data_IF_845179956396
#
_entry.id   IF_845179956396
#
_cell.length_a   1.000
_cell.length_b   1.000
_cell.length_c   1.000
_cell.angle_alpha   90.00
_cell.angle_beta   90.00
_cell.angle_gamma   90.00
#
_symmetry.space_group_name_H-M   'P 1'
#
loop_
_entity.id
_entity.type
_entity.pdbx_description
1 polymer ?
#
# COMPACT_ATOMS: atom_id res chain seq x y z
N UNK A 1 -1.49 1.28 3.18
CA UNK A 1 -0.72 2.74 3.71
C UNK A 1 1.14 2.18 3.51
N UNK A 2 1.50 3.41 2.96
CA UNK A 2 2.67 2.92 2.58
C UNK A 2 4.47 3.95 2.89
N UNK A 3 5.24 3.32 3.53
CA UNK A 3 6.18 4.05 4.21
C UNK A 3 7.39 4.47 3.26
N UNK A 4 7.59 5.70 3.09
CA UNK A 4 8.67 5.69 1.61
C UNK A 4 9.79 5.94 2.57
N UNK A 5 11.41 5.32 2.17
CA UNK A 5 12.40 6.06 2.33
C UNK A 5 13.39 6.89 1.64
N UNK A 6 13.08 8.17 1.78
CA UNK A 6 13.57 9.02 0.83
C UNK A 6 13.75 10.47 0.60
N UNK A 7 12.80 10.77 0.00
CA UNK A 7 11.64 12.01 0.12
C UNK A 7 9.99 12.43 0.29
N UNK A 8 9.75 12.83 1.03
CA UNK A 8 8.62 13.07 1.54
C UNK A 8 7.57 14.01 0.95
N UNK A 9 6.30 12.81 -0.21
CA UNK A 9 5.21 13.59 -0.69
C UNK A 9 4.50 14.60 0.74
N UNK A 10 4.18 15.57 0.22
CA UNK A 10 3.62 16.76 1.24
C UNK A 10 2.27 16.56 1.84
N UNK A 11 2.17 15.35 2.45
CA UNK A 11 0.84 15.14 4.17
C UNK A 11 1.15 16.14 4.90
N UNK A 12 -0.11 17.29 5.14
CA UNK A 12 0.35 18.40 5.80
C UNK A 12 -0.42 17.50 7.47
N UNK A 13 -0.88 16.50 7.50
CA UNK A 13 -1.80 16.30 8.11
C UNK A 13 -0.65 14.98 9.67
N UNK A 14 0.42 14.56 8.80
CA UNK A 14 1.14 13.32 9.80
C UNK A 14 2.57 13.12 9.17
N UNK A 15 3.47 13.38 9.95
CA UNK A 15 4.94 12.94 9.44
C UNK A 15 5.01 12.03 10.18
N UNK A 16 5.17 10.43 10.04
CA UNK A 16 5.91 9.56 10.60
C UNK A 16 7.52 10.11 11.25
N UNK A 17 7.39 9.74 12.34
CA UNK A 17 8.70 9.64 13.35
C UNK A 17 9.77 8.71 13.19
N UNK A 18 11.03 8.89 13.30
CA UNK A 18 11.65 7.47 13.25
C UNK A 18 10.96 6.22 13.85
N UNK A 19 10.47 6.35 15.17
CA UNK A 19 9.86 5.27 16.38
C UNK A 19 8.61 4.96 15.24
N UNK A 20 7.68 5.86 14.43
CA UNK A 20 6.82 5.32 13.61
C UNK A 20 7.04 4.39 12.63
N UNK A 21 8.03 4.87 12.02
CA UNK A 21 8.74 3.78 10.79
C UNK A 21 9.26 2.54 11.44
N UNK A 22 9.82 2.60 12.40
CA UNK A 22 10.22 1.18 12.77
C UNK A 22 9.18 0.37 14.01
N UNK A 23 8.37 0.98 14.58
CA UNK A 23 7.02 0.87 14.95
C UNK A 23 6.36 -0.40 13.85
N UNK A 24 5.81 0.69 12.35
CA UNK A 24 5.44 -0.37 11.30
C UNK A 24 6.24 -1.37 10.41
N UNK A 25 7.46 -1.67 10.22
CA UNK A 25 8.58 -2.26 9.89
C UNK A 25 8.63 -3.31 10.73
N UNK A 26 8.23 -3.56 11.77
CA UNK A 26 8.42 -4.75 13.38
C UNK A 26 7.16 -5.15 12.85
N UNK A 27 6.20 -4.39 13.01
CA UNK A 27 4.15 -4.60 12.49
C UNK A 27 4.01 -5.83 11.27
N UNK A 28 5.15 -4.74 10.29
CA UNK A 28 5.04 -5.59 8.90
C UNK A 28 5.67 -7.31 9.35
N UNK A 29 7.14 -7.19 9.36
CA UNK A 29 7.52 -8.29 9.64
C UNK A 29 6.95 -9.63 10.50
N UNK A 30 6.11 -8.98 11.82
CA UNK A 30 5.44 -9.52 12.47
C UNK A 30 4.28 -10.35 11.43
N UNK A 31 4.09 -9.26 10.40
CA UNK A 31 2.58 -9.80 10.21
C UNK A 31 2.86 -11.21 8.56
N UNK A 32 4.06 -10.79 7.64
CA UNK A 32 4.99 -11.74 6.99
C UNK A 32 4.83 -13.07 7.40
N UNK A 33 5.04 -13.07 9.21
CA UNK A 33 5.67 -13.78 10.39
C UNK A 33 4.38 -15.17 10.08
N UNK A 34 3.29 -14.57 10.48
CA UNK A 34 2.34 -14.83 11.45
C UNK A 34 1.53 -15.39 10.55
N UNK A 35 1.52 -14.83 9.42
CA UNK A 35 0.13 -14.98 8.02
C UNK A 35 0.84 -15.75 6.46
N UNK A 36 0.86 -17.17 6.41
CA UNK A 36 1.60 -17.67 5.00
C UNK A 36 0.98 -17.06 4.05
N UNK A 37 -0.22 -16.92 3.98
CA UNK A 37 -0.90 -16.18 2.53
C UNK A 37 -0.90 -14.67 2.76
N UNK A 38 -0.27 -14.12 3.56
CA UNK A 38 -0.61 -12.57 3.31
C UNK A 38 0.65 -12.00 2.15
N UNK A 39 0.68 -11.52 1.36
CA UNK A 39 1.52 -11.17 0.18
C UNK A 39 1.84 -10.03 0.39
N UNK A 40 2.77 -9.29 -0.05
CA UNK A 40 3.26 -8.07 0.23
C UNK A 40 4.65 -8.42 -1.12
N UNK A 41 4.35 -6.43 -1.94
CA UNK A 41 5.65 -6.64 -2.62
C UNK A 41 6.09 -4.65 -2.56
N UNK A 42 7.64 -5.02 -3.08
CA UNK A 42 8.36 -3.98 -2.96
C UNK A 42 7.79 -3.36 -3.83
N UNK A 43 7.97 -1.89 -4.36
CA UNK A 43 7.88 -0.94 -5.31
C UNK A 43 8.79 0.19 -5.62
N UNK A 44 9.12 0.20 -6.50
CA UNK A 44 10.05 1.55 -6.76
C UNK A 44 9.33 2.84 -7.38
N UNK A 45 9.93 3.86 -7.05
CA UNK A 45 9.12 5.20 -7.53
C UNK A 45 8.57 5.11 -8.91
N UNK A 46 9.73 4.68 -10.08
CA UNK A 46 8.59 4.51 -11.15
C UNK A 46 7.72 3.61 -11.00
N UNK A 47 7.13 2.78 -10.58
CA UNK A 47 5.88 1.81 -10.24
C UNK A 47 4.97 2.83 -9.50
N UNK A 48 5.66 3.24 -8.21
CA UNK A 48 4.79 4.21 -7.19
C UNK A 48 3.81 5.49 -7.83
N UNK A 49 5.23 5.86 -9.18
CA UNK A 49 3.95 6.81 -10.09
C UNK A 49 3.15 6.91 -10.81
N UNK A 50 2.83 5.76 -10.95
CA UNK A 50 2.20 5.00 -11.80
C UNK A 50 0.76 4.68 -11.32
N UNK A 51 0.94 4.06 -9.65
CA UNK A 51 0.25 3.88 -9.14
C UNK A 51 -0.70 4.55 -8.00
N UNK A 52 0.02 5.41 -7.34
CA UNK A 52 -0.05 6.48 -6.17
C UNK A 52 -1.01 7.00 -6.35
N UNK A 53 -1.98 7.26 -7.38
CA UNK A 53 -2.81 8.57 -7.73
C UNK A 53 -4.00 8.16 -7.73
N UNK A 54 -4.57 6.85 -6.92
CA UNK A 54 -5.57 6.34 -6.08
C UNK A 54 -5.32 5.11 -4.95
N UNK A 55 -6.03 5.36 -4.23
CA UNK A 55 -5.84 4.22 -3.33
C UNK A 55 -6.98 3.40 -3.38
N UNK A 56 -7.15 2.78 -3.31
CA UNK A 56 -8.48 1.40 -3.09
C UNK A 56 -8.14 0.20 -2.55
N UNK A 57 -8.63 -0.16 -1.88
CA UNK A 57 -8.91 -1.52 -1.20
C UNK A 57 -10.32 -2.58 -2.14
N UNK A 58 -9.39 -3.57 -2.15
CA UNK A 58 -10.73 -4.67 -2.91
C UNK A 58 -10.79 -5.80 -2.07
N UNK A 59 -12.17 -5.73 -1.28
CA UNK A 59 -12.39 -6.75 -0.75
C UNK A 59 -13.36 -7.95 -0.74
N UNK A 60 -12.83 -9.27 -1.22
CA UNK A 60 -13.52 -10.25 -1.99
C UNK A 60 -13.48 -10.10 -3.29
N UNK A 61 -14.73 -10.44 -3.82
CA UNK A 61 -14.92 -10.08 -5.08
C UNK A 61 -16.43 -9.38 -5.31
N UNK A 62 -16.82 -8.67 -4.56
CA UNK A 62 -17.98 -7.74 -4.50
C UNK A 62 -17.86 -6.62 -3.98
N UNK A 63 -16.65 -5.55 -3.45
CA UNK A 63 -16.42 -4.61 -3.25
C UNK A 63 -15.03 -3.64 -3.41
N UNK A 64 -14.89 -2.83 -4.25
CA UNK A 64 -13.89 -2.17 -3.90
C UNK A 64 -13.91 -0.57 -3.37
N UNK A 65 -13.46 0.35 -2.54
CA UNK A 65 -13.65 0.65 -1.39
C UNK A 65 -12.38 1.45 -2.38
N UNK A 66 -12.89 3.15 -2.64
CA UNK A 66 -12.49 4.21 -3.48
C UNK A 66 -11.75 5.32 -1.48
N UNK A 67 -10.71 5.94 -1.00
CA UNK A 67 -10.67 6.77 -0.58
C UNK A 67 -10.59 8.51 -1.32
N UNK A 68 -11.48 8.62 -1.02
CA UNK A 68 -12.06 10.50 -1.51
C UNK A 68 -11.37 11.34 -0.82
N UNK A 69 -10.23 12.23 -0.88
CA UNK A 69 -9.73 13.78 -1.03
C UNK A 69 -10.95 14.47 -0.73
N UNK A 70 -12.13 15.49 -0.13
CA UNK A 70 -12.73 16.53 -0.76
C UNK A 70 -11.86 17.47 -1.26
N UNK A 71 -12.74 18.12 -2.23
CA UNK A 71 -12.01 19.54 -2.85
C UNK A 71 -12.41 20.66 -1.91
N UNK A 72 -12.59 20.68 -1.02
CA UNK A 72 -12.72 21.36 -0.39
C UNK A 72 -12.67 21.33 1.00
N UNK A 73 -11.12 22.52 1.52
CA UNK A 73 -10.93 22.57 3.41
C UNK A 73 -12.20 22.90 4.29
N UNK A 74 -13.39 22.93 3.53
CA UNK A 74 -15.12 23.14 4.85
C UNK A 74 -15.21 21.79 4.79
N UNK A 75 -14.58 20.52 4.67
CA UNK A 75 -15.25 19.90 4.96
C UNK A 75 -13.96 18.50 4.89
N UNK A 76 -13.16 18.84 6.19
CA UNK A 76 -11.85 18.01 6.18
C UNK A 76 -12.14 16.28 6.49
N UNK A 77 -13.14 15.69 6.20
CA UNK A 77 -13.74 14.21 6.47
C UNK A 77 -13.08 13.02 5.14
N UNK A 78 -12.55 12.54 5.16
CA UNK A 78 -12.24 11.71 3.86
C UNK A 78 -13.29 10.90 3.76
N UNK A 79 -13.85 11.19 2.21
CA UNK A 79 -15.11 10.22 2.34
C UNK A 79 -14.90 8.56 1.64
N UNK A 80 -15.23 7.51 1.73
CA UNK A 80 -15.07 6.21 1.51
C UNK A 80 -16.33 6.15 0.33
N UNK A 81 -15.91 5.77 -0.73
CA UNK A 81 -16.46 5.07 -2.21
C UNK A 81 -16.99 3.83 -1.79
N UNK A 82 -17.84 3.09 -2.07
CA UNK A 82 -18.09 1.92 -2.14
C UNK A 82 -18.83 1.47 -3.14
N UNK A 83 -17.91 0.65 -3.85
CA UNK A 83 -18.61 0.35 -5.55
C UNK A 83 -18.68 -1.52 -5.05
N UNK A 84 -19.91 -1.88 -5.68
CA UNK A 84 -20.30 -3.03 -5.31
C UNK A 84 -21.28 -3.75 -6.79
N UNK A 85 -20.88 -2.73 -7.65
CA UNK A 85 -21.17 -3.39 -9.27
C UNK A 85 -20.09 -4.18 -9.56
N UNK A 86 -20.44 -5.10 -10.17
CA UNK A 86 -19.99 -6.49 -10.00
C UNK A 86 -18.83 -6.15 -11.38
N UNK A 87 -19.34 -5.56 -12.42
CA UNK A 87 -18.54 -5.67 -13.68
C UNK A 87 -17.38 -4.00 -13.04
N UNK A 88 -17.44 -3.39 -12.44
CA UNK A 88 -16.57 -2.44 -11.66
C UNK A 88 -15.60 -2.89 -11.14
N UNK A 89 -15.96 -3.59 -10.21
CA UNK A 89 -15.31 -4.57 -9.24
C UNK A 89 -14.05 -5.47 -9.81
N UNK A 90 -14.61 -6.02 -11.06
CA UNK A 90 -13.62 -7.01 -11.82
C UNK A 90 -12.78 -5.80 -12.21
N UNK A 91 -13.12 -4.99 -13.04
CA UNK A 91 -11.54 -4.21 -13.54
C UNK A 91 -10.94 -3.69 -12.68
N UNK A 92 -11.60 -3.90 -11.33
CA UNK A 92 -10.08 -3.19 -10.05
C UNK A 92 -9.37 -4.71 -9.85
N UNK A 93 -9.94 -5.52 -10.08
CA UNK A 93 -9.31 -6.69 -9.90
C UNK A 93 -8.66 -7.00 -11.26
N UNK A 94 -8.54 -7.06 -12.11
CA UNK A 94 -7.98 -7.12 -13.74
C UNK A 94 -7.01 -6.00 -13.50
N UNK A 95 -6.95 -4.79 -13.05
CA UNK A 95 -6.07 -3.84 -12.97
C UNK A 95 -4.79 -3.72 -11.75
N UNK A 96 -5.59 -4.35 -10.39
CA UNK A 96 -4.57 -5.30 -9.39
C UNK A 96 -3.63 -6.23 -10.19
N UNK A 97 -4.38 -7.06 -10.52
CA UNK A 97 -3.40 -8.46 -11.56
C UNK A 97 -2.14 -8.08 -12.14
N UNK A 98 -3.23 -7.19 -13.16
CA UNK A 98 -1.98 -6.73 -13.87
C UNK A 98 -0.69 -5.55 -13.59
N UNK A 99 -0.60 -5.31 -12.32
CA UNK A 99 -0.01 -4.09 -11.94
C UNK A 99 1.05 -5.49 -10.94
N UNK A 100 0.34 -6.15 -10.24
CA UNK A 100 0.97 -7.31 -9.28
C UNK A 100 2.07 -8.22 -10.31
N UNK A 101 1.75 -8.79 -11.84
CA UNK A 101 1.93 -9.41 -12.95
C UNK A 101 3.13 -8.50 -12.91
N UNK A 102 3.77 -7.55 -13.22
CA UNK A 102 4.54 -6.48 -13.58
C UNK A 102 6.24 -6.55 -12.50
N UNK A 103 5.22 -6.44 -11.42
CA UNK A 103 6.28 -6.28 -10.47
C UNK A 103 7.28 -7.62 -10.04
N UNK A 104 8.53 -7.25 -10.67
CA UNK A 104 9.65 -8.44 -10.41
C UNK A 104 9.40 -9.76 -9.19
N UNK A 105 9.16 -10.97 -10.11
CA UNK A 105 9.06 -11.61 -9.01
C UNK A 105 9.85 -11.98 -7.45
N UNK A 106 10.79 -11.52 -7.69
CA UNK A 106 12.00 -11.27 -6.31
C UNK A 106 11.40 -10.08 -5.33
N UNK A 107 10.82 -8.98 -6.02
CA UNK A 107 10.12 -7.98 -5.23
C UNK A 107 8.76 -8.18 -4.60
N UNK A 108 8.33 -9.00 -4.90
CA UNK A 108 7.33 -9.94 -3.91
C UNK A 108 7.54 -11.23 -3.65
N UNK A 109 8.79 -11.46 -3.61
CA UNK A 109 8.76 -12.72 -2.39
C UNK A 109 9.19 -12.48 -1.01
N UNK A 110 8.31 -13.20 -0.37
CA UNK A 110 8.13 -12.70 1.11
C UNK A 110 9.33 -12.83 1.97
N UNK A 111 10.40 -13.82 1.63
CA UNK A 111 11.66 -14.09 2.26
C UNK A 111 12.32 -13.04 1.87
N UNK A 112 12.45 -12.31 0.18
CA UNK A 112 13.01 -11.21 0.21
C UNK A 112 12.85 -10.19 0.51
N UNK A 113 11.57 -10.11 0.65
CA UNK A 113 10.83 -8.93 1.35
C UNK A 113 11.53 -8.66 2.81
N UNK A 114 11.15 -9.87 3.61
CA UNK A 114 11.19 -9.78 4.92
C UNK A 114 12.49 -9.60 5.15
N UNK A 115 13.57 -10.12 4.49
CA UNK A 115 15.19 -9.49 4.63
C UNK A 115 15.61 -8.51 4.29
N UNK A 116 15.10 -7.54 3.37
CA UNK A 116 14.75 -6.22 3.14
C UNK A 116 14.40 -5.33 4.29
N UNK A 117 13.25 -5.88 5.00
CA UNK A 117 12.65 -4.99 6.22
C UNK A 117 13.86 -4.88 7.24
N UNK A 118 14.17 -5.96 7.19
CA UNK A 118 15.25 -6.84 8.57
C UNK A 118 16.23 -5.83 8.44
N UNK A 119 17.11 -5.42 7.08
CA UNK A 119 18.40 -4.51 7.06
C UNK A 119 17.40 -2.91 6.39
N UNK A 120 17.12 -2.50 6.65
CA UNK A 120 16.22 -1.45 7.38
C UNK A 120 16.01 -1.11 8.13
N UNK A 121 15.47 -1.88 9.39
CA UNK A 121 15.15 -1.98 10.74
C UNK A 121 16.63 -1.74 11.38
N UNK A 122 17.98 -2.34 10.76
CA UNK A 122 19.24 -2.23 11.45
C UNK A 122 19.60 -0.96 11.03
N UNK A 123 19.26 0.05 10.16
CA UNK A 123 19.39 1.44 9.50
C UNK A 123 18.77 2.38 10.28
N UNK A 124 17.95 2.69 10.44
CA UNK A 124 17.08 2.05 11.16
C UNK A 124 17.99 2.38 12.63
#
# INVERSE_FOLDING_TARGET
>A
MLVTTGEYDRNPYFRPTREDIQAHLLYLTELLHNYDQFEIALIDDHTYNLIHRTQFDIKGNHTVAIGVLPRSDARPKVELIAITEGTIVRAFQDYFDDIWERINPIYRDKQFVSSWIKDKLALL
#
